data_IF_660878548463
#
_entry.id   IF_660878548463
#
_cell.length_a   1.000
_cell.length_b   1.000
_cell.length_c   1.000
_cell.angle_alpha   90.00
_cell.angle_beta   90.00
_cell.angle_gamma   90.00
#
_symmetry.space_group_name_H-M   'P 1'
#
loop_
_entity.id
_entity.type
_entity.pdbx_description
1 polymer ?
#
# COMPACT_ATOMS: atom_id res chain seq x y z
N UNK A 1 0.18 1.08 5.77
CA UNK A 1 -0.04 2.06 5.12
C UNK A 1 -0.10 3.54 5.97
N UNK A 2 -0.15 3.43 7.92
CA UNK A 2 -0.40 4.90 8.26
C UNK A 2 0.97 5.49 7.67
N UNK A 3 2.18 4.98 7.77
CA UNK A 3 3.36 6.16 7.27
C UNK A 3 3.11 6.97 6.22
N UNK A 4 2.42 6.24 5.16
CA UNK A 4 2.05 6.64 3.89
C UNK A 4 0.82 7.53 3.64
N UNK A 5 0.10 7.66 4.29
CA UNK A 5 -0.46 8.64 5.49
C UNK A 5 -0.20 9.70 5.78
N UNK A 6 0.67 9.92 6.71
CA UNK A 6 1.82 10.13 7.01
C UNK A 6 2.70 11.18 5.97
N UNK A 7 2.97 10.86 5.07
CA UNK A 7 3.19 11.40 3.87
C UNK A 7 5.19 11.07 4.05
N UNK A 8 5.44 9.80 5.13
CA UNK A 8 6.81 9.22 5.22
C UNK A 8 6.89 8.81 3.19
N UNK A 9 8.47 8.98 3.23
CA UNK A 9 9.04 8.78 1.88
C UNK A 9 8.87 7.62 1.36
N UNK A 10 8.73 7.37 0.26
CA UNK A 10 8.73 5.83 0.13
C UNK A 10 9.82 4.83 0.38
N UNK A 11 10.69 5.22 0.21
CA UNK A 11 12.33 4.47 0.39
C UNK A 11 11.91 3.92 2.02
N UNK A 12 11.54 4.94 3.10
CA UNK A 12 11.38 4.86 4.28
C UNK A 12 10.55 3.46 4.14
N UNK A 13 9.58 3.54 4.21
CA UNK A 13 8.42 2.56 3.66
C UNK A 13 8.28 1.36 3.63
N UNK A 14 9.84 1.16 2.63
CA UNK A 14 10.18 -0.03 1.86
C UNK A 14 11.28 -0.59 2.14
N UNK A 15 12.59 0.29 2.09
CA UNK A 15 13.55 -0.29 2.46
C UNK A 15 13.70 -0.60 4.18
N UNK A 16 13.23 -0.26 4.81
CA UNK A 16 13.10 -0.85 6.46
C UNK A 16 12.02 -1.27 6.62
N UNK A 17 12.10 -1.88 8.24
CA UNK A 17 10.67 -2.32 8.63
C UNK A 17 9.67 -0.64 9.55
N UNK A 18 9.26 -0.10 8.90
CA UNK A 18 8.63 0.70 9.33
C UNK A 18 7.60 0.66 10.21
N UNK A 19 7.86 1.37 11.16
CA UNK A 19 6.99 1.55 12.73
C UNK A 19 6.47 2.74 12.91
N UNK A 20 5.02 2.57 12.92
CA UNK A 20 4.18 3.39 13.28
C UNK A 20 4.58 4.34 14.20
N UNK A 21 5.36 3.57 15.36
CA UNK A 21 5.66 4.49 16.59
C UNK A 21 6.57 3.93 17.51
N UNK A 22 7.70 4.51 17.96
CA UNK A 22 8.54 3.83 18.89
C UNK A 22 8.18 2.66 19.13
N UNK A 23 9.31 1.39 19.60
CA UNK A 23 9.41 0.51 20.31
C UNK A 23 7.90 -0.26 19.50
N UNK A 24 6.90 -0.23 18.59
CA UNK A 24 5.89 -1.02 18.02
C UNK A 24 6.28 -2.57 18.17
N UNK A 25 7.42 -2.76 17.34
CA UNK A 25 7.42 -4.45 17.37
C UNK A 25 8.10 -4.50 18.56
N UNK A 26 8.71 -4.20 19.65
CA UNK A 26 9.14 -5.23 21.38
C UNK A 26 7.72 -5.73 21.63
N UNK A 27 8.44 -6.58 22.02
CA UNK A 27 7.34 -7.65 23.00
C UNK A 27 6.04 -8.28 21.95
N UNK A 28 6.36 -7.77 20.31
CA UNK A 28 5.34 -8.41 19.23
C UNK A 28 5.76 -8.32 17.91
N UNK A 29 6.72 -9.85 18.11
CA UNK A 29 7.69 -9.80 17.21
C UNK A 29 6.92 -10.48 15.97
N UNK A 30 7.48 -9.57 14.21
CA UNK A 30 6.88 -10.16 13.67
C UNK A 30 7.42 -11.17 13.06
N UNK A 31 6.59 -12.31 12.48
CA UNK A 31 7.06 -13.40 11.33
C UNK A 31 8.33 -13.18 11.09
N UNK A 32 9.19 -13.77 10.56
CA UNK A 32 10.41 -13.68 10.21
C UNK A 32 10.29 -13.50 8.77
N UNK A 33 9.11 -14.67 8.19
CA UNK A 33 9.02 -14.15 6.41
C UNK A 33 7.97 -12.83 6.74
N UNK A 34 7.63 -11.80 7.06
CA UNK A 34 6.98 -10.46 7.04
C UNK A 34 8.36 -9.65 7.49
N UNK A 35 9.17 -9.73 7.94
CA UNK A 35 10.36 -9.04 8.33
C UNK A 35 10.64 -9.04 6.88
N UNK A 36 11.40 -10.32 6.17
CA UNK A 36 12.33 -10.50 4.72
C UNK A 36 11.36 -9.87 3.90
N UNK A 37 10.12 -10.25 3.68
CA UNK A 37 9.47 -9.51 3.04
C UNK A 37 9.34 -7.96 2.83
N UNK A 38 9.26 -7.30 3.89
CA UNK A 38 9.29 -5.60 4.56
C UNK A 38 10.57 -5.11 4.02
N UNK A 39 11.28 -5.65 4.98
CA UNK A 39 12.60 -5.33 4.48
C UNK A 39 13.65 -5.26 2.96
N UNK A 40 13.68 -6.40 2.61
CA UNK A 40 14.42 -7.00 0.98
C UNK A 40 13.22 -7.26 0.06
N UNK A 41 12.12 -6.79 -0.08
CA UNK A 41 11.29 -7.17 -1.10
C UNK A 41 11.67 -6.59 -2.23
N UNK A 42 11.86 -5.41 -2.04
CA UNK A 42 12.35 -4.10 -2.87
C UNK A 42 14.08 -4.05 -3.45
N UNK A 43 14.18 -4.94 -3.07
CA UNK A 43 15.81 -5.49 -3.84
C UNK A 43 15.75 -6.40 -4.94
N UNK A 44 14.61 -7.38 -4.48
CA UNK A 44 14.62 -8.64 -6.06
C UNK A 44 14.32 -8.12 -7.13
N UNK A 45 14.82 -9.00 -7.83
CA UNK A 45 14.92 -8.53 -9.28
C UNK A 45 12.93 -9.22 -9.74
N UNK A 46 12.51 -8.84 -11.01
CA UNK A 46 11.20 -9.56 -11.72
C UNK A 46 10.95 -11.15 -11.46
N UNK A 47 11.98 -11.99 -11.65
CA UNK A 47 12.20 -13.17 -11.79
C UNK A 47 12.11 -14.10 -10.55
N UNK A 48 12.28 -12.98 -9.20
CA UNK A 48 12.67 -13.44 -7.76
C UNK A 48 11.07 -13.35 -7.29
N UNK A 49 10.27 -12.82 -7.87
CA UNK A 49 9.25 -11.94 -7.74
C UNK A 49 8.00 -13.45 -7.97
N UNK A 50 7.45 -13.86 -6.02
CA UNK A 50 6.49 -14.23 -6.74
C UNK A 50 4.80 -14.24 -6.66
N UNK A 51 3.87 -15.02 -7.37
CA UNK A 51 2.36 -14.22 -6.99
C UNK A 51 1.80 -15.31 -7.03
N UNK A 52 1.91 -15.90 -5.64
CA UNK A 52 0.96 -17.50 -5.54
C UNK A 52 -0.28 -17.00 -4.55
N UNK A 53 -0.92 -17.89 -4.13
CA UNK A 53 -1.54 -17.31 -3.38
C UNK A 53 -1.45 -17.58 -1.81
N UNK A 54 0.29 -17.65 -1.48
CA UNK A 54 1.07 -17.37 -0.18
C UNK A 54 0.71 -15.88 0.04
N UNK A 55 -0.07 -15.54 1.39
CA UNK A 55 0.18 -14.17 1.87
C UNK A 55 1.56 -13.16 1.53
N UNK A 56 2.89 -14.09 1.94
CA UNK A 56 4.22 -13.61 1.97
C UNK A 56 4.27 -13.41 0.28
N UNK A 57 4.29 -13.68 -0.33
CA UNK A 57 4.37 -13.85 -1.90
C UNK A 57 3.76 -12.11 -2.33
N UNK A 58 2.48 -12.31 -2.10
CA UNK A 58 1.45 -11.48 -1.99
C UNK A 58 2.02 -10.43 -1.74
N UNK A 59 2.59 -9.56 -0.36
CA UNK A 59 3.09 -8.70 -0.07
C UNK A 59 4.49 -8.28 0.18
N UNK A 60 5.56 -9.05 -0.49
CA UNK A 60 6.77 -9.18 -1.00
C UNK A 60 6.27 -8.28 -2.14
N UNK A 61 5.23 -9.21 -3.23
CA UNK A 61 5.19 -9.10 -4.81
C UNK A 61 4.38 -7.28 -4.83
N UNK A 62 3.67 -6.82 -3.53
CA UNK A 62 3.05 -5.36 -3.33
C UNK A 62 4.32 -4.60 -3.25
N UNK A 63 4.98 -4.95 -2.09
CA UNK A 63 5.76 -3.90 -1.86
C UNK A 63 6.82 -3.79 -3.15
N UNK A 64 7.31 -4.79 -3.74
CA UNK A 64 8.00 -4.68 -4.88
C UNK A 64 7.84 -3.65 -6.01
N UNK A 65 6.44 -3.93 -6.23
CA UNK A 65 5.65 -3.05 -7.46
C UNK A 65 5.92 -1.82 -6.56
N UNK A 66 5.30 -1.41 -5.70
CA UNK A 66 5.36 -0.14 -5.24
C UNK A 66 6.68 0.85 -5.05
N UNK A 67 7.80 0.22 -4.60
CA UNK A 67 8.57 0.41 -5.12
C UNK A 67 9.44 0.93 -6.56
N UNK A 68 9.52 -0.06 -6.92
CA UNK A 68 9.96 0.19 -8.67
C UNK A 68 9.08 1.10 -9.39
N UNK A 69 8.36 1.76 -9.20
CA UNK A 69 6.91 2.32 -9.94
C UNK A 69 7.20 4.04 -9.16
N UNK A 70 6.54 4.81 -10.46
CA UNK A 70 6.86 6.30 -9.84
C UNK A 70 5.48 7.01 -9.58
N UNK A 71 4.02 6.39 -10.39
CA UNK A 71 3.02 6.45 -10.51
C UNK A 71 1.72 5.52 -10.04
N UNK A 72 0.68 5.47 -9.50
CA UNK A 72 -0.52 4.36 -8.88
C UNK A 72 -0.47 3.69 -10.35
N UNK A 73 -0.42 4.08 -11.46
CA UNK A 73 -1.03 3.60 -12.47
C UNK A 73 0.12 2.41 -12.80
N UNK A 74 1.47 3.01 -12.97
CA UNK A 74 2.84 2.31 -13.72
C UNK A 74 2.65 1.17 -12.36
N UNK A 75 2.94 0.89 -11.12
CA UNK A 75 2.67 0.36 -10.28
C UNK A 75 1.53 -0.75 -9.96
N UNK A 76 0.72 -0.41 -10.70
CA UNK A 76 -0.99 -1.22 -10.46
C UNK A 76 -0.75 -2.06 -11.62
N UNK A 77 -0.33 -1.97 -13.25
CA UNK A 77 0.03 -2.42 -14.37
C UNK A 77 1.58 -3.53 -14.11
N UNK A 78 2.42 -3.23 -13.34
CA UNK A 78 3.05 -3.98 -12.71
C UNK A 78 2.99 -4.95 -11.82
N UNK A 79 2.15 -4.79 -11.12
CA UNK A 79 1.69 -5.70 -9.94
C UNK A 79 0.36 -6.74 -11.28
N UNK A 80 -0.46 -6.11 -11.62
CA UNK A 80 -0.79 -6.72 -12.41
C UNK A 80 -0.35 -8.03 -13.29
N UNK A 81 0.43 -7.43 -13.84
CA UNK A 81 1.33 -8.36 -14.84
C UNK A 81 2.46 -9.15 -14.48
N UNK A 82 2.09 -9.16 -12.73
CA UNK A 82 2.70 -10.59 -12.43
C UNK A 82 2.38 -11.76 -12.77
N UNK A 83 1.51 -11.88 -12.90
CA UNK A 83 0.56 -13.06 -13.11
C UNK A 83 0.39 -14.04 -12.20
N UNK A 84 -0.80 -15.13 -12.22
CA UNK A 84 -0.96 -15.86 -10.82
C UNK A 84 -1.78 -15.39 -9.96
N UNK A 85 -1.57 -15.30 -8.63
CA UNK A 85 -2.40 -14.53 -7.97
C UNK A 85 -2.72 -13.00 -8.10
N UNK A 86 -2.74 -12.60 -9.17
CA UNK A 86 -2.55 -11.40 -9.60
C UNK A 86 -3.75 -10.30 -9.12
N UNK A 87 -4.91 -10.75 -8.83
CA UNK A 87 -6.10 -9.95 -8.48
C UNK A 87 -5.39 -9.47 -6.74
N UNK A 88 -4.98 -10.36 -6.38
CA UNK A 88 -4.72 -9.72 -4.74
C UNK A 88 -3.72 -9.05 -4.47
N UNK A 89 -2.62 -9.55 -5.44
CA UNK A 89 -1.60 -8.48 -5.18
C UNK A 89 -1.95 -7.00 -5.70
N UNK A 90 -2.63 -7.15 -6.72
CA UNK A 90 -3.01 -5.60 -7.21
C UNK A 90 -3.72 -5.20 -6.56
N UNK A 91 -4.46 -5.37 -5.89
CA UNK A 91 -5.38 -5.37 -4.74
C UNK A 91 -4.88 -4.55 -2.89
N UNK A 92 -3.62 -5.49 -2.56
CA UNK A 92 -2.82 -5.04 -1.92
C UNK A 92 -2.02 -3.76 -2.80
N UNK A 93 -1.32 -3.91 -3.28
CA UNK A 93 -0.33 -2.38 -3.90
C UNK A 93 -1.63 -1.66 -4.22
N UNK A 94 -2.96 -1.81 -4.53
CA UNK A 94 -3.66 -0.59 -4.50
C UNK A 94 -3.54 0.42 -3.00
N UNK A 95 -4.33 -0.57 -2.17
CA UNK A 95 -3.92 0.07 -0.53
C UNK A 95 -2.75 0.48 -0.29
N UNK A 96 -1.94 0.56 -0.59
CA UNK A 96 -0.53 1.12 -0.17
C UNK A 96 -0.24 2.15 -0.91
N UNK A 97 -0.29 2.07 -2.41
CA UNK A 97 -0.06 2.95 -3.39
C UNK A 97 -1.30 4.11 -3.16
N UNK A 98 -2.73 3.41 -3.19
CA UNK A 98 -3.57 4.69 -2.83
C UNK A 98 -3.57 5.43 -1.53
N UNK A 99 -3.35 5.37 -0.97
CA UNK A 99 -2.66 6.25 0.79
C UNK A 99 -1.32 6.70 0.49
N UNK A 100 -0.52 6.06 -0.32
CA UNK A 100 1.18 7.26 -1.12
C UNK A 100 0.73 8.36 -1.74
N UNK A 101 -0.05 8.08 -2.92
CA UNK A 101 0.15 8.65 -4.11
C UNK A 101 -1.52 9.69 -4.19
N UNK A 102 -1.97 9.32 -3.38
CA UNK A 102 -3.58 9.97 -3.03
C UNK A 102 -4.76 9.91 -4.27
N UNK A 103 -5.65 10.41 -3.74
CA UNK A 103 -6.60 9.79 -5.29
C UNK A 103 -7.30 10.74 -5.87
N UNK A 104 -6.27 11.64 -6.00
CA UNK A 104 -6.33 13.13 -6.73
C UNK A 104 -5.24 12.74 -8.31
N UNK A 105 -4.58 11.66 -7.46
CA UNK A 105 -3.34 11.31 -8.38
C UNK A 105 -3.47 9.90 -9.50
N UNK A 106 -4.80 9.87 -9.03
CA UNK A 106 -5.40 7.93 -9.51
C UNK A 106 -6.22 8.35 -11.03
N UNK A 107 -5.80 7.86 -12.16
CA UNK A 107 -6.73 7.95 -13.21
C UNK A 107 -8.10 7.88 -13.16
N UNK A 108 -9.05 9.01 -13.26
CA UNK A 108 -10.15 8.93 -13.12
C UNK A 108 -11.00 8.11 -14.09
N UNK A 109 -10.73 7.91 -14.92
CA UNK A 109 -10.83 7.31 -16.33
C UNK A 109 -10.75 5.40 -15.53
N UNK A 110 -10.21 5.32 -14.85
CA UNK A 110 -9.74 3.72 -14.36
C UNK A 110 -10.56 3.53 -13.17
N UNK A 111 -11.43 4.50 -12.28
CA UNK A 111 -12.38 4.71 -11.29
C UNK A 111 -13.59 4.96 -11.94
N UNK A 112 -14.10 4.94 -12.69
CA UNK A 112 -14.99 5.40 -13.35
C UNK A 112 -15.50 3.99 -13.87
N UNK A 113 -14.60 3.16 -14.41
CA UNK A 113 -14.70 1.69 -15.08
C UNK A 113 -15.30 0.89 -13.62
N UNK A 114 -14.56 1.17 -12.43
CA UNK A 114 -14.64 0.29 -11.66
C UNK A 114 -16.01 -0.30 -10.86
N UNK A 115 -16.85 -1.47 -11.08
CA UNK A 115 -18.21 -1.36 -10.37
C UNK A 115 -18.74 -0.91 -9.06
N UNK A 116 -19.69 -0.44 -8.69
CA UNK A 116 -19.71 0.19 -7.59
C UNK A 116 -19.20 1.13 -6.91
N UNK A 117 -18.46 2.13 -8.12
CA UNK A 117 -17.05 3.10 -7.33
C UNK A 117 -18.00 4.31 -6.64
N UNK A 118 -19.41 4.68 -6.98
CA UNK A 118 -19.63 5.27 -6.08
C UNK A 118 -19.70 5.18 -4.38
N UNK A 119 -20.09 3.56 -4.26
CA UNK A 119 -19.91 2.79 -3.09
C UNK A 119 -18.77 2.81 -1.94
N UNK A 120 -17.45 2.52 -2.89
CA UNK A 120 -16.08 2.83 -2.55
C UNK A 120 -15.85 4.09 -1.71
N UNK A 121 -16.14 5.48 -2.22
CA UNK A 121 -16.27 6.83 -1.69
C UNK A 121 -17.01 6.94 -0.42
N UNK A 122 -18.26 6.38 -0.74
CA UNK A 122 -19.05 6.73 0.68
C UNK A 122 -18.78 6.05 1.17
N UNK A 123 -17.61 5.19 1.66
CA UNK A 123 -17.26 3.99 2.62
C UNK A 123 -16.11 4.49 3.01
N UNK A 124 -15.29 4.96 2.26
CA UNK A 124 -14.11 5.69 2.32
C UNK A 124 -14.19 7.07 3.43
N UNK A 125 -15.07 7.85 3.02
CA UNK A 125 -15.62 9.00 3.57
C UNK A 125 -16.10 8.71 4.53
N UNK A 126 -16.63 7.60 4.64
CA UNK A 126 -17.32 7.46 6.26
C UNK A 126 -16.24 6.61 7.50
N UNK A 127 -15.61 5.94 6.90
CA UNK A 127 -14.25 6.02 7.67
C UNK A 127 -13.53 7.05 7.90
N UNK A 128 -12.81 7.68 7.08
CA UNK A 128 -12.48 8.57 7.11
C UNK A 128 -12.99 9.86 8.39
N UNK A 129 -14.57 10.05 8.57
CA UNK A 129 -15.40 10.97 9.14
C UNK A 129 -14.95 9.88 11.10
N UNK A 130 -15.27 8.72 10.85
CA UNK A 130 -14.90 7.86 11.93
C UNK A 130 -13.79 8.36 12.66
N UNK A 131 -12.42 7.82 11.77
CA UNK A 131 -11.29 8.15 12.49
C UNK A 131 -10.26 9.52 12.77
N UNK A 132 -11.47 10.42 12.07
CA UNK A 132 -11.46 11.90 12.59
C UNK A 132 -12.08 12.69 13.88
N UNK A 133 -13.21 11.77 13.79
CA UNK A 133 -13.81 11.76 15.51
C UNK A 133 -13.06 11.25 16.91
N UNK A 134 -12.24 10.33 16.37
CA UNK A 134 -11.62 9.79 17.60
C UNK A 134 -10.08 10.29 17.56
N UNK A 135 -9.56 11.01 16.10
CA UNK A 135 -8.50 11.28 16.27
C UNK A 135 -8.39 12.75 15.57
N UNK A 136 -8.62 14.04 16.04
CA UNK A 136 -8.65 15.09 15.53
C UNK A 136 -7.40 15.57 14.70
N UNK A 137 -6.14 15.67 15.14
CA UNK A 137 -5.02 15.65 14.99
C UNK A 137 -4.35 14.95 13.60
N UNK A 138 -5.50 14.22 13.01
CA UNK A 138 -5.07 13.93 11.75
C UNK A 138 -5.03 14.45 9.80
N UNK A 139 -5.68 15.25 10.67
CA UNK A 139 -5.94 16.14 9.58
C UNK A 139 -5.09 17.56 9.28
N UNK A 140 -4.35 17.36 10.47
CA UNK A 140 -3.49 19.38 10.76
C UNK A 140 -2.32 19.58 9.98
N UNK A 141 -2.19 18.38 9.12
CA UNK A 141 -1.22 18.45 7.97
C UNK A 141 -0.98 18.55 6.65
N UNK A 142 -2.36 18.70 6.22
CA UNK A 142 -2.89 18.45 4.20
C UNK A 142 -4.28 19.09 4.03
N UNK A 143 -4.64 20.17 4.80
CA UNK A 143 -6.04 20.55 3.59
C UNK A 143 -6.03 21.88 4.00
N UNK A 144 -4.72 23.00 3.83
CA UNK A 144 -4.50 24.22 3.15
C UNK A 144 -3.42 24.36 2.29
#
# INVERSE_FOLDING_TARGET
MFGAIKGVPKKQLTEDLFSPYPNAWDGNSLEPAVINAAKYGHLKTRDQIRSSGYVIDTLEAAIWAFHNTNTFEEGAILAANLGGDADTVAAVYGQLAGAYYGEYNINPGWIRKLARHHVFYVYADKLLKYGICDYPYLLSGRYL
#
